data_IF_339446193719
#
_entry.id   IF_339446193719
#
_cell.length_a   1.000
_cell.length_b   1.000
_cell.length_c   1.000
_cell.angle_alpha   90.00
_cell.angle_beta   90.00
_cell.angle_gamma   90.00
#
_symmetry.space_group_name_H-M   'P 1'
#
loop_
_entity.id
_entity.type
_entity.pdbx_description
1 polymer ?
#
# COMPACT_ATOMS: atom_id res chain seq x y z
N UNK A 1 -20.64 24.19 7.78
CA UNK A 1 -19.67 23.38 8.57
C UNK A 1 -19.12 22.26 8.67
N UNK A 2 -17.65 22.04 8.18
CA UNK A 2 -17.47 20.67 8.33
C UNK A 2 -17.53 20.15 9.71
N UNK A 3 -17.78 19.28 10.06
CA UNK A 3 -18.06 18.36 10.88
C UNK A 3 -16.57 17.92 11.13
N UNK A 4 -15.39 18.40 12.18
CA UNK A 4 -14.16 17.27 12.81
C UNK A 4 -14.48 16.01 13.39
N UNK A 5 -14.27 15.16 12.64
CA UNK A 5 -14.03 13.59 12.97
C UNK A 5 -13.08 13.46 14.16
N UNK A 6 -13.31 12.68 14.64
CA UNK A 6 -12.36 12.13 16.10
C UNK A 6 -12.69 10.69 16.36
N UNK A 7 -11.33 9.97 16.37
CA UNK A 7 -12.14 8.81 16.53
C UNK A 7 -12.19 7.72 15.75
N UNK A 8 -12.20 5.92 15.86
CA UNK A 8 -12.23 5.06 14.28
C UNK A 8 -14.13 5.65 14.26
N UNK A 9 -14.72 5.04 14.89
CA UNK A 9 -15.92 5.15 14.69
C UNK A 9 -16.74 6.39 13.28
N UNK A 10 -15.99 7.49 14.14
CA UNK A 10 -17.09 8.88 13.59
C UNK A 10 -15.79 9.24 12.38
N UNK A 11 -14.86 8.30 12.10
CA UNK A 11 -14.60 8.73 10.34
C UNK A 11 -14.75 7.56 9.77
N UNK A 12 -15.36 6.02 10.10
CA UNK A 12 -15.98 5.25 9.47
C UNK A 12 -17.31 6.10 9.55
N UNK A 13 -18.23 6.52 9.88
CA UNK A 13 -19.24 6.96 9.39
C UNK A 13 -19.52 8.27 9.13
N UNK A 14 -18.49 9.06 8.81
CA UNK A 14 -17.92 10.17 7.90
C UNK A 14 -17.76 9.28 6.50
N UNK A 15 -16.53 9.17 6.13
CA UNK A 15 -16.35 8.06 5.23
C UNK A 15 -17.47 7.14 4.20
N UNK A 16 -18.47 6.25 5.15
CA UNK A 16 -19.46 6.00 4.69
C UNK A 16 -20.69 6.93 3.94
N UNK A 17 -21.13 7.91 4.55
CA UNK A 17 -21.68 8.56 4.47
C UNK A 17 -21.94 9.73 3.65
N UNK A 18 -20.78 10.45 3.20
CA UNK A 18 -21.01 11.68 2.96
C UNK A 18 -19.82 12.41 1.81
N UNK A 19 -19.06 12.01 1.45
CA UNK A 19 -18.26 12.52 0.47
C UNK A 19 -17.60 11.71 -1.17
N UNK A 20 -18.49 10.44 -0.83
CA UNK A 20 -18.27 9.62 -2.07
C UNK A 20 -19.52 9.18 -2.57
N UNK A 21 -20.58 9.84 -2.79
CA UNK A 21 -21.80 9.96 -2.96
C UNK A 21 -22.08 8.84 -4.54
N UNK A 22 -20.85 8.99 -5.01
CA UNK A 22 -21.31 7.95 -6.78
C UNK A 22 -20.61 6.44 -5.63
N UNK A 23 -19.52 6.47 -5.23
CA UNK A 23 -18.85 5.38 -4.72
C UNK A 23 -20.19 4.65 -3.59
N UNK A 24 -20.51 5.78 -2.71
CA UNK A 24 -21.44 4.89 -1.93
C UNK A 24 -22.45 4.03 -2.38
N UNK A 25 -23.25 4.86 -3.22
CA UNK A 25 -24.53 3.96 -4.13
C UNK A 25 -23.61 2.82 -4.60
N UNK A 26 -22.77 2.64 -5.48
CA UNK A 26 -22.53 1.31 -6.02
C UNK A 26 -22.08 0.54 -4.69
N UNK A 27 -20.79 1.20 -4.05
CA UNK A 27 -20.70 -0.34 -3.18
C UNK A 27 -21.88 -0.49 -2.50
N UNK A 28 -22.83 0.47 -1.43
CA UNK A 28 -24.25 -0.01 -1.23
C UNK A 28 -24.73 -0.98 -1.94
N UNK A 29 -25.04 -0.78 -3.38
CA UNK A 29 -25.56 -1.94 -4.56
C UNK A 29 -25.21 -3.28 -4.57
N UNK A 30 -23.85 -2.83 -4.33
CA UNK A 30 -22.75 -3.66 -4.14
C UNK A 30 -23.11 -5.18 -2.79
N UNK A 31 -22.77 -4.56 -1.99
CA UNK A 31 -23.26 -4.69 -0.80
C UNK A 31 -24.51 -5.84 -0.29
N UNK A 32 -25.87 -4.55 -0.91
CA UNK A 32 -26.67 -5.66 -0.58
C UNK A 32 -26.60 -6.65 -1.57
N UNK A 33 -26.03 -6.86 -2.94
CA UNK A 33 -26.01 -8.17 -3.28
C UNK A 33 -25.42 -9.20 -2.69
N UNK A 34 -24.53 -9.12 -2.01
CA UNK A 34 -23.44 -9.65 -0.99
C UNK A 34 -24.52 -10.25 0.27
N UNK A 35 -25.29 -10.11 0.28
CA UNK A 35 -26.19 -10.20 1.64
C UNK A 35 -26.96 -11.14 1.12
N UNK A 36 -27.58 -11.32 -0.36
CA UNK A 36 -28.40 -12.08 -0.74
C UNK A 36 -28.01 -13.25 -0.92
N UNK A 37 -28.21 -14.57 -1.04
CA UNK A 37 -27.70 -16.17 -0.29
C UNK A 37 -28.02 -16.16 -1.94
N UNK A 38 -28.31 -16.10 -2.79
CA UNK A 38 -28.44 -16.27 -4.38
C UNK A 38 -28.95 -14.93 -5.27
N UNK A 39 -27.29 -14.25 -5.07
CA UNK A 39 -27.18 -12.97 -6.22
C UNK A 39 -27.37 -13.55 -7.35
N UNK A 40 -27.78 -13.42 -8.14
CA UNK A 40 -27.95 -13.67 -9.79
C UNK A 40 -26.95 -12.67 -10.80
N UNK A 41 -26.40 -13.35 -11.38
CA UNK A 41 -25.72 -12.23 -12.69
C UNK A 41 -26.64 -11.13 -13.30
N UNK A 42 -27.59 -11.69 -13.52
CA UNK A 42 -28.25 -10.23 -13.86
C UNK A 42 -28.43 -9.43 -13.02
N UNK A 43 -28.74 -9.80 -11.58
CA UNK A 43 -28.87 -8.38 -10.73
C UNK A 43 -27.83 -7.88 -10.48
N UNK A 44 -26.41 -8.16 -10.62
CA UNK A 44 -24.90 -7.69 -10.70
C UNK A 44 -25.06 -7.07 -12.37
N UNK A 45 -25.18 -7.27 -13.20
CA UNK A 45 -25.11 -6.15 -14.36
C UNK A 45 -26.15 -5.52 -14.07
N UNK A 46 -27.14 -5.67 -13.91
CA UNK A 46 -28.19 -4.54 -13.71
C UNK A 46 -27.63 -3.55 -13.18
N UNK A 47 -26.94 -3.88 -11.52
CA UNK A 47 -26.40 -2.49 -11.11
C UNK A 47 -25.20 -1.64 -11.42
N UNK A 48 -24.66 -2.83 -12.67
CA UNK A 48 -23.00 -2.26 -13.13
C UNK A 48 -23.85 -1.53 -14.45
N UNK A 49 -24.56 -1.63 -15.63
CA UNK A 49 -25.53 -0.90 -16.18
C UNK A 49 -26.26 -0.13 -16.31
N UNK A 50 -26.17 0.33 -15.16
CA UNK A 50 -26.69 1.97 -14.51
C UNK A 50 -25.70 3.14 -14.61
N UNK A 51 -24.60 2.76 -14.83
CA UNK A 51 -23.51 3.58 -14.75
C UNK A 51 -22.45 3.10 -15.83
N UNK A 52 -22.53 4.04 -17.55
CA UNK A 52 -21.77 4.03 -18.56
C UNK A 52 -20.56 3.99 -18.30
N UNK A 53 -19.64 4.55 -17.45
CA UNK A 53 -18.76 4.95 -17.05
C UNK A 53 -17.70 3.72 -16.52
N UNK A 54 -18.34 3.11 -15.20
CA UNK A 54 -18.32 1.99 -14.72
C UNK A 54 -18.14 0.69 -15.65
N UNK A 55 -19.78 0.61 -16.08
CA UNK A 55 -19.58 -0.33 -17.26
C UNK A 55 -18.35 -0.67 -18.19
N UNK A 56 -18.04 0.35 -18.79
CA UNK A 56 -16.89 0.72 -19.89
C UNK A 56 -15.71 0.54 -19.04
N UNK A 57 -15.38 0.71 -17.96
CA UNK A 57 -14.04 0.25 -17.33
C UNK A 57 -13.73 -0.92 -16.73
N UNK A 58 -15.30 -1.42 -16.00
CA UNK A 58 -15.25 -3.00 -15.97
C UNK A 58 -15.36 -4.10 -17.21
N UNK A 59 -15.08 -3.62 -18.17
CA UNK A 59 -15.64 -4.30 -19.49
C UNK A 59 -13.62 -4.01 -20.19
N UNK A 60 -13.30 -3.07 -19.92
CA UNK A 60 -11.62 -2.88 -20.36
C UNK A 60 -10.77 -3.62 -19.22
N UNK A 61 -11.18 -3.76 -18.10
CA UNK A 61 -10.14 -4.49 -17.32
C UNK A 61 -10.48 -5.88 -17.34
N UNK A 62 -12.03 -6.73 -17.60
CA UNK A 62 -12.28 -7.63 -17.96
C UNK A 62 -11.85 -8.21 -19.06
N UNK A 63 -11.32 -7.61 -20.36
CA UNK A 63 -10.63 -7.61 -21.38
C UNK A 63 -9.03 -7.12 -21.50
N UNK A 64 -8.57 -7.08 -20.38
CA UNK A 64 -7.23 -7.22 -20.10
C UNK A 64 -6.50 -8.84 -20.17
N UNK A 65 -5.59 -8.79 -20.39
CA UNK A 65 -4.56 -9.58 -20.89
C UNK A 65 -4.60 -10.95 -19.76
N UNK A 66 -4.40 -9.97 -18.02
CA UNK A 66 -5.12 -10.77 -17.11
C UNK A 66 -6.42 -11.50 -16.97
N UNK A 67 -7.47 -10.66 -17.31
CA UNK A 67 -8.33 -11.62 -16.85
C UNK A 67 -9.10 -12.78 -18.00
N UNK A 68 -8.86 -11.95 -19.30
CA UNK A 68 -9.05 -12.67 -20.08
C UNK A 68 -7.80 -13.82 -21.24
N UNK A 69 -6.94 -14.72 -20.24
CA UNK A 69 -5.97 -14.58 -21.47
C UNK A 69 -6.38 -15.43 -22.97
N UNK A 70 -7.25 -15.79 -23.08
CA UNK A 70 -7.47 -16.00 -24.31
C UNK A 70 -7.86 -14.87 -25.53
N UNK A 71 -7.92 -13.90 -25.08
CA UNK A 71 -8.18 -12.06 -25.66
C UNK A 71 -9.52 -12.48 -26.77
N UNK A 72 -10.12 -13.46 -26.38
CA UNK A 72 -12.14 -13.46 -26.84
C UNK A 72 -12.62 -12.33 -26.54
N UNK A 73 -12.64 -11.50 -27.05
CA UNK A 73 -13.55 -9.97 -26.66
C UNK A 73 -14.86 -10.52 -25.76
N UNK A 74 -14.51 -9.73 -24.76
CA UNK A 74 -15.70 -9.85 -23.59
C UNK A 74 -16.81 -8.23 -24.44
N UNK A 75 -17.67 -8.73 -24.31
CA UNK A 75 -18.88 -7.28 -24.95
C UNK A 75 -19.96 -6.95 -24.14
N UNK A 76 -20.12 -7.74 -23.25
CA UNK A 76 -21.52 -7.74 -21.88
C UNK A 76 -20.85 -8.26 -20.89
N UNK A 77 -21.77 -7.49 -19.86
CA UNK A 77 -21.16 -7.44 -18.10
C UNK A 77 -21.73 -9.07 -17.72
N UNK A 78 -23.02 -9.71 -18.53
CA UNK A 78 -23.11 -10.56 -17.97
C UNK A 78 -22.05 -11.92 -18.34
N UNK A 79 -21.34 -11.45 -19.67
CA UNK A 79 -20.32 -12.43 -20.20
C UNK A 79 -18.94 -12.27 -19.68
N UNK A 80 -18.51 -11.22 -19.14
CA UNK A 80 -17.75 -10.61 -18.13
C UNK A 80 -17.62 -11.55 -16.85
N UNK A 81 -19.03 -11.32 -15.97
CA UNK A 81 -19.25 -11.77 -15.08
C UNK A 81 -19.25 -13.64 -15.06
N UNK A 82 -19.66 -14.12 -16.23
CA UNK A 82 -19.68 -15.94 -16.65
C UNK A 82 -18.17 -16.01 -16.31
N UNK A 83 -17.36 -15.15 -17.07
CA UNK A 83 -15.99 -15.63 -17.29
C UNK A 83 -14.90 -15.15 -16.48
N UNK A 84 -14.91 -14.20 -15.61
CA UNK A 84 -14.32 -13.56 -14.82
C UNK A 84 -14.82 -14.42 -13.02
N UNK A 85 -16.05 -14.45 -13.03
CA UNK A 85 -16.71 -14.65 -12.20
C UNK A 85 -17.31 -14.15 -11.46
N UNK A 86 -18.12 -14.07 -10.63
CA UNK A 86 -19.40 -13.20 -9.84
C UNK A 86 -18.37 -12.19 -8.63
N UNK A 87 -17.80 -12.47 -7.79
CA UNK A 87 -17.07 -11.89 -6.81
C UNK A 87 -16.00 -10.94 -7.74
N UNK A 88 -15.18 -11.58 -8.46
CA UNK A 88 -13.87 -11.07 -9.16
C UNK A 88 -14.59 -9.57 -9.72
N UNK A 89 -15.84 -10.10 -10.45
CA UNK A 89 -16.16 -8.87 -11.14
C UNK A 89 -17.17 -7.69 -10.44
N UNK A 90 -17.85 -7.88 -8.99
CA UNK A 90 -18.03 -6.89 -7.85
C UNK A 90 -16.83 -6.30 -7.60
N UNK A 91 -15.69 -7.53 -7.17
CA UNK A 91 -14.54 -6.45 -6.76
C UNK A 91 -14.18 -5.61 -7.37
N UNK A 92 -13.50 -6.19 -8.49
CA UNK A 92 -13.78 -4.92 -9.89
C UNK A 92 -14.20 -3.87 -9.68
N UNK A 93 -15.22 -3.62 -9.77
CA UNK A 93 -16.47 -2.70 -9.85
C UNK A 93 -15.94 -1.48 -9.03
N UNK A 94 -15.80 -2.32 -7.46
CA UNK A 94 -15.66 -1.74 -6.12
C UNK A 94 -14.63 -1.09 -6.53
N UNK A 95 -13.46 -1.15 -6.40
CA UNK A 95 -12.14 -0.92 -6.86
C UNK A 95 -11.85 -0.08 -8.11
N UNK A 96 -12.60 -0.10 -9.01
CA UNK A 96 -12.15 0.90 -10.54
C UNK A 96 -13.57 2.44 -9.66
N UNK A 97 -14.49 2.14 -9.24
CA UNK A 97 -15.48 3.05 -8.46
C UNK A 97 -14.74 4.00 -7.09
N UNK A 98 -13.85 3.38 -6.52
CA UNK A 98 -12.94 3.94 -5.66
C UNK A 98 -11.90 4.63 -5.87
N UNK A 99 -11.09 4.37 -6.99
CA UNK A 99 -10.22 4.60 -7.86
C UNK A 99 -10.69 6.32 -8.17
N UNK A 100 -11.85 5.91 -9.13
CA UNK A 100 -12.71 7.04 -9.55
C UNK A 100 -12.66 8.26 -8.90
N UNK A 101 -13.99 7.85 -7.95
CA UNK A 101 -14.34 8.65 -6.61
C UNK A 101 -12.87 9.35 -6.34
N UNK A 102 -11.74 9.28 -5.81
CA UNK A 102 -11.07 9.46 -5.76
C UNK A 102 -9.99 10.15 -6.25
N UNK A 103 -10.08 9.87 -7.84
CA UNK A 103 -9.29 10.94 -8.60
C UNK A 103 -9.82 11.86 -9.38
N UNK A 104 -11.30 11.85 -9.40
CA UNK A 104 -11.87 12.96 -9.63
C UNK A 104 -11.85 14.34 -9.40
N UNK A 105 -11.85 14.44 -8.10
CA UNK A 105 -11.18 15.79 -7.63
C UNK A 105 -9.66 15.76 -7.73
N UNK A 106 -9.37 17.23 -7.84
CA UNK A 106 -7.32 17.64 -7.34
C UNK A 106 -6.92 16.85 -6.65
N UNK A 107 -6.73 15.29 -6.88
CA UNK A 107 -5.82 14.40 -5.76
C UNK A 107 -4.42 15.29 -5.09
N UNK A 108 -4.74 15.06 -3.48
CA UNK A 108 -3.44 15.55 -2.67
C UNK A 108 -2.47 14.36 -3.14
N UNK A 109 -0.94 14.89 -3.35
CA UNK A 109 0.06 14.34 -3.66
C UNK A 109 0.25 12.81 -2.73
N UNK A 110 0.02 13.01 -1.58
CA UNK A 110 -0.17 11.52 -0.74
C UNK A 110 -1.09 10.79 -0.86
N UNK A 111 -2.10 11.05 -1.43
CA UNK A 111 -3.32 9.89 -2.35
C UNK A 111 -2.51 9.62 -3.89
N UNK A 112 -1.66 10.61 -4.78
CA UNK A 112 -1.87 9.81 -5.77
C UNK A 112 -0.45 8.70 -5.81
N UNK A 113 0.53 9.13 -4.28
CA UNK A 113 1.50 7.95 -4.19
C UNK A 113 1.41 6.91 -3.47
N UNK A 114 0.00 7.04 -2.53
CA UNK A 114 -0.71 5.83 -2.08
C UNK A 114 -1.26 5.00 -2.84
N UNK A 115 -1.90 5.77 -3.70
CA UNK A 115 -2.20 4.13 -4.97
C UNK A 115 -1.30 4.21 -5.57
N UNK A 116 -0.39 4.84 -6.36
CA UNK A 116 0.39 4.51 -7.29
C UNK A 116 1.39 3.21 -6.33
N UNK A 117 1.29 3.00 -5.04
CA UNK A 117 2.29 1.97 -3.99
C UNK A 117 1.13 1.23 -4.08
N UNK A 118 0.06 1.21 -3.92
CA UNK A 118 -1.48 0.31 -3.82
C UNK A 118 -1.19 -0.79 -5.32
N UNK A 119 -1.31 0.13 -6.53
CA UNK A 119 -1.33 -0.28 -7.99
C UNK A 119 -0.08 -1.43 -7.82
N UNK A 120 1.17 -1.07 -7.31
CA UNK A 120 2.69 -1.96 -7.52
C UNK A 120 2.51 -2.67 -6.16
N UNK A 121 2.30 -2.83 -5.42
CA UNK A 121 1.73 -3.42 -4.70
C UNK A 121 0.95 -5.10 -4.77
N UNK A 122 -0.12 -4.45 -5.28
CA UNK A 122 -0.94 -5.47 -5.92
C UNK A 122 -0.94 -6.15 -6.85
N UNK A 123 0.24 -5.99 -8.33
CA UNK A 123 0.60 -6.48 -8.82
C UNK A 123 1.70 -7.62 -8.45
N UNK A 124 2.59 -6.98 -7.27
CA UNK A 124 3.54 -7.72 -6.30
C UNK A 124 2.89 -9.16 -6.14
N UNK A 125 2.14 -9.02 -5.28
CA UNK A 125 1.41 -9.57 -4.63
C UNK A 125 0.99 -10.99 -5.34
N UNK A 126 -0.03 -10.68 -6.59
CA UNK A 126 -0.71 -11.10 -7.07
C UNK A 126 0.33 -12.38 -8.02
N UNK A 127 1.25 -11.71 -8.46
CA UNK A 127 2.35 -12.69 -9.03
C UNK A 127 3.09 -13.34 -8.10
N UNK A 128 3.23 -13.37 -7.19
CA UNK A 128 4.03 -13.79 -5.81
C UNK A 128 2.91 -14.95 -5.41
N UNK A 129 1.42 -14.51 -5.05
CA UNK A 129 0.53 -15.61 -5.52
C UNK A 129 0.59 -16.72 -6.18
N UNK A 130 0.90 -16.79 -7.70
CA UNK A 130 0.90 -17.66 -8.66
C UNK A 130 2.13 -18.52 -8.52
N UNK A 131 3.42 -18.14 -7.96
CA UNK A 131 4.31 -19.24 -7.20
C UNK A 131 3.59 -20.45 -6.31
N UNK A 132 2.63 -19.72 -5.50
CA UNK A 132 2.26 -20.78 -4.69
C UNK A 132 0.77 -21.41 -4.60
N UNK A 133 -0.30 -20.69 -5.30
CA UNK A 133 -1.42 -21.17 -5.41
C UNK A 133 -2.00 -21.10 -6.80
N UNK A 134 -2.70 -22.13 -6.59
CA UNK A 134 -3.22 -22.66 -8.18
C UNK A 134 -4.48 -21.74 -8.43
N UNK A 135 -5.64 -21.21 -7.67
CA UNK A 135 -6.44 -20.22 -7.43
C UNK A 135 -6.38 -19.14 -6.54
N UNK A 136 -7.44 -18.02 -6.76
CA UNK A 136 -7.32 -16.98 -5.74
C UNK A 136 -6.61 -15.81 -6.16
N UNK A 137 -5.52 -15.46 -7.24
CA UNK A 137 -4.59 -14.91 -7.37
C UNK A 137 -5.84 -13.17 -7.44
N UNK A 138 -6.85 -13.16 -8.16
CA UNK A 138 -7.21 -12.15 -7.99
C UNK A 138 -8.05 -11.28 -6.43
N UNK A 139 -8.43 -12.22 -6.15
CA UNK A 139 -8.53 -12.24 -4.00
C UNK A 139 -7.28 -11.69 -3.74
N UNK A 140 -6.18 -11.83 -4.24
CA UNK A 140 -4.95 -11.72 -3.22
C UNK A 140 -4.53 -10.13 -4.60
N UNK A 141 -4.62 -9.70 -5.75
CA UNK A 141 -4.71 -8.89 -6.33
C UNK A 141 -5.79 -7.57 -5.55
N UNK A 142 -6.64 -7.82 -5.24
CA UNK A 142 -7.79 -6.79 -4.34
C UNK A 142 -7.41 -6.47 -3.23
N UNK A 143 -7.31 -7.73 -2.50
CA UNK A 143 -7.07 -7.56 -0.81
C UNK A 143 -5.53 -6.67 -0.61
N UNK A 144 -4.32 -6.49 -1.97
CA UNK A 144 -3.36 -6.16 -1.95
C UNK A 144 -3.61 -4.57 -2.68
N UNK A 145 -4.67 -4.13 -3.06
CA UNK A 145 -4.69 -3.00 -3.85
C UNK A 145 -5.19 -2.24 -2.90
N UNK A 146 -6.41 -2.75 -2.07
CA UNK A 146 -7.47 -1.98 -1.20
C UNK A 146 -6.64 -2.64 -0.01
N UNK A 147 -5.64 -2.61 0.66
CA UNK A 147 -4.67 -2.76 1.85
C UNK A 147 -5.05 -1.52 2.76
N UNK A 148 -4.80 -0.61 2.18
CA UNK A 148 -4.68 1.10 2.63
C UNK A 148 -5.73 1.74 2.23
N UNK A 149 -6.93 0.90 2.26
CA UNK A 149 -8.28 1.50 1.46
C UNK A 149 -8.36 2.85 3.01
N UNK A 150 -8.48 2.52 3.93
CA UNK A 150 -8.90 3.84 5.11
C UNK A 150 -8.11 5.10 5.03
N UNK A 151 -6.71 4.86 4.70
CA UNK A 151 -5.90 6.22 4.42
C UNK A 151 -6.05 6.59 2.83
N UNK A 152 -6.45 5.93 2.06
CA UNK A 152 -6.87 6.04 0.68
C UNK A 152 -8.16 7.06 0.81
N UNK A 153 -8.87 6.58 1.50
CA UNK A 153 -10.01 6.92 1.68
C UNK A 153 -10.00 8.68 2.09
N UNK A 154 -9.30 8.36 3.23
CA UNK A 154 -9.20 9.91 4.39
C UNK A 154 -8.29 10.67 3.01
N UNK A 155 -7.00 10.25 2.60
CA UNK A 155 -6.37 11.48 1.92
C UNK A 155 -7.37 12.10 0.88
N UNK A 156 -8.37 11.74 0.37
CA UNK A 156 -9.37 11.62 -0.85
C UNK A 156 -10.52 12.52 -0.15
N UNK A 157 -10.75 12.46 1.11
CA UNK A 157 -12.11 12.95 1.64
C UNK A 157 -12.15 13.50 2.84
N UNK A 158 -10.86 13.49 3.48
CA UNK A 158 -10.00 14.17 5.17
C UNK A 158 -10.50 15.61 5.30
N UNK A 159 -10.53 16.25 3.60
CA UNK A 159 -10.93 17.69 3.86
C UNK A 159 -9.88 18.15 4.60
N UNK A 160 -10.15 19.49 5.54
CA UNK A 160 -9.37 20.01 6.16
C UNK A 160 -8.27 20.04 7.84
N UNK A 161 -8.74 18.06 7.49
CA UNK A 161 -8.16 17.58 8.93
C UNK A 161 -6.78 16.27 7.72
N UNK A 162 -7.48 16.12 6.47
CA UNK A 162 -5.92 16.04 5.58
C UNK A 162 -4.91 16.61 5.49
N UNK A 163 -5.22 18.56 5.28
CA UNK A 163 -4.36 19.15 4.95
C UNK A 163 -3.65 19.76 6.59
N UNK A 164 -4.29 19.49 7.64
CA UNK A 164 -3.27 19.26 9.09
C UNK A 164 -2.93 18.12 9.53
N UNK A 165 -2.98 17.18 8.85
CA UNK A 165 -1.88 15.89 8.72
C UNK A 165 -1.10 16.12 8.08
N UNK A 166 -1.37 16.70 6.89
CA UNK A 166 -0.12 16.70 6.00
C UNK A 166 1.11 17.90 6.32
N UNK A 167 0.65 18.98 6.86
CA UNK A 167 1.40 20.32 7.34
C UNK A 167 2.33 19.60 8.99
N UNK A 168 1.66 18.55 10.23
CA UNK A 168 2.36 18.13 10.82
C UNK A 168 3.06 17.02 10.71
N UNK A 169 3.03 16.54 9.76
CA UNK A 169 4.10 15.35 9.06
C UNK A 169 5.01 16.38 8.62
N UNK A 170 4.76 17.41 7.61
CA UNK A 170 6.18 18.26 7.45
C UNK A 170 7.26 19.05 7.99
N UNK A 171 6.12 19.01 9.42
CA UNK A 171 6.86 19.56 10.87
C UNK A 171 7.85 18.62 11.42
N UNK A 172 7.84 17.18 10.65
CA UNK A 172 9.29 16.30 11.02
C UNK A 172 8.28 15.57 12.13
N UNK A 173 7.13 15.74 12.63
CA UNK A 173 6.34 14.78 13.55
C UNK A 173 6.72 13.21 13.10
N UNK A 174 6.57 12.19 13.80
CA UNK A 174 6.41 10.95 13.69
C UNK A 174 5.07 10.29 13.08
N UNK A 175 5.10 9.68 11.92
CA UNK A 175 3.91 9.54 11.18
C UNK A 175 3.02 8.72 12.28
N UNK A 176 3.52 8.26 12.81
CA UNK A 176 1.91 7.45 13.77
C UNK A 176 1.41 8.02 14.79
N UNK A 177 2.54 9.12 15.35
CA UNK A 177 1.94 10.03 16.51
C UNK A 177 1.30 11.32 15.70
N UNK A 178 1.47 11.84 14.04
CA UNK A 178 0.97 12.55 13.46
C UNK A 178 -0.70 12.30 13.45
N UNK A 179 -0.63 10.51 13.23
CA UNK A 179 -1.66 10.07 12.82
C UNK A 179 -3.41 10.27 13.65
N UNK A 180 -1.75 9.52 15.10
CA UNK A 180 -2.94 9.38 15.86
C UNK A 180 -3.74 11.34 16.40
N UNK A 181 -2.62 11.97 16.57
CA UNK A 181 -3.25 13.37 17.31
C UNK A 181 -3.93 13.95 16.11
N UNK A 182 -4.52 13.72 15.18
CA UNK A 182 -5.57 14.00 14.05
C UNK A 182 -6.08 13.33 13.90
N UNK A 183 -6.37 12.26 13.65
CA UNK A 183 -7.93 11.35 13.78
C UNK A 183 -8.42 10.81 14.90
N UNK A 184 -7.51 10.62 15.73
CA UNK A 184 -7.39 9.85 16.84
C UNK A 184 -7.75 8.71 17.42
N UNK A 185 -7.34 8.04 16.24
CA UNK A 185 -7.17 6.53 15.64
C UNK A 185 -6.20 6.40 14.65
N UNK A 186 -5.47 5.13 14.63
CA UNK A 186 -4.69 4.55 13.38
C UNK A 186 -5.23 4.07 12.25
N UNK A 187 -4.10 4.48 11.30
CA UNK A 187 -4.28 3.68 9.93
C UNK A 187 -4.96 2.68 9.34
N UNK A 188 -4.51 1.69 10.64
CA UNK A 188 -4.49 0.37 10.50
C UNK A 188 -5.76 0.21 10.76
N UNK A 189 -6.58 0.68 12.16
CA UNK A 189 -7.58 0.34 12.80
C UNK A 189 -8.71 0.97 11.56
N UNK A 190 -8.43 2.38 10.83
CA UNK A 190 -9.23 2.77 9.93
C UNK A 190 -9.43 2.01 8.53
N UNK A 191 -8.30 1.04 8.14
CA UNK A 191 -8.12 0.41 7.05
C UNK A 191 -9.17 -0.84 7.29
N UNK A 192 -8.84 -1.70 8.17
CA UNK A 192 -9.73 -2.58 9.22
C UNK A 192 -11.34 -2.12 9.47
N UNK A 193 -11.38 -1.06 9.12
CA UNK A 193 -13.06 -0.69 9.77
C UNK A 193 -13.86 -1.18 8.35
N UNK A 194 -12.96 0.04 7.70
CA UNK A 194 -13.77 0.30 6.44
C UNK A 194 -13.16 -1.36 5.58
N UNK A 195 -12.68 -2.09 5.77
CA UNK A 195 -12.67 -3.66 4.68
C UNK A 195 -13.87 -3.85 5.56
N UNK A 196 -13.90 -3.94 6.89
CA UNK A 196 -15.18 -4.84 7.24
C UNK A 196 -16.58 -3.90 7.11
N UNK A 197 -16.44 -2.40 6.97
CA UNK A 197 -17.94 -1.73 6.69
C UNK A 197 -18.50 -2.16 5.12
N UNK A 198 -17.31 -2.17 3.73
CA UNK A 198 -17.39 -2.08 2.49
C UNK A 198 -17.73 -3.85 2.22
N UNK A 199 -17.29 -4.86 3.47
CA UNK A 199 -17.48 -6.49 2.72
C UNK A 199 -16.25 -6.41 1.43
N UNK A 200 -15.15 -6.11 1.61
CA UNK A 200 -14.03 -6.10 1.00
C UNK A 200 -13.07 -7.23 0.76
N UNK A 201 -12.78 -8.32 1.60
CA UNK A 201 -12.81 -9.79 1.97
C UNK A 201 -12.56 -10.54 3.22
N UNK A 202 -12.81 -11.56 3.39
CA UNK A 202 -11.81 -11.71 4.44
C UNK A 202 -10.10 -11.68 4.26
N UNK A 203 -9.82 -11.97 3.14
CA UNK A 203 -8.73 -12.12 2.70
C UNK A 203 -7.54 -10.59 3.36
N UNK A 204 -8.44 -9.25 2.91
CA UNK A 204 -7.82 -8.21 3.02
C UNK A 204 -7.96 -7.88 4.40
N UNK A 205 -9.02 -8.44 5.40
CA UNK A 205 -8.91 -8.27 6.79
C UNK A 205 -7.87 -9.04 7.77
N UNK A 206 -7.31 -10.44 6.83
CA UNK A 206 -6.30 -11.17 7.75
C UNK A 206 -5.22 -10.60 7.39
N UNK A 207 -4.66 -9.70 6.19
CA UNK A 207 -3.49 -9.41 6.13
C UNK A 207 -3.30 -8.39 6.79
N UNK A 208 -4.12 -7.63 7.66
CA UNK A 208 -3.69 -6.57 8.38
C UNK A 208 -3.56 -6.67 9.87
N UNK A 209 -4.34 -8.19 10.20
CA UNK A 209 -4.44 -9.05 11.42
C UNK A 209 -2.91 -9.41 11.99
N UNK A 210 -2.43 -9.57 12.88
CA UNK A 210 -1.66 -10.53 13.61
C UNK A 210 -1.77 -12.24 13.18
N UNK A 211 -2.62 -11.87 11.99
CA UNK A 211 -2.63 -13.07 11.23
C UNK A 211 -1.60 -14.06 10.67
N UNK A 212 -2.38 -15.33 10.32
CA UNK A 212 -1.95 -16.47 9.89
C UNK A 212 -1.10 -16.19 8.82
N UNK A 213 0.66 -16.02 8.73
CA UNK A 213 1.32 -15.88 7.63
C UNK A 213 1.80 -17.62 7.44
N UNK A 214 1.43 -18.01 7.70
CA UNK A 214 1.12 -19.46 7.15
C UNK A 214 0.33 -19.73 5.70
N UNK A 215 -0.42 -19.14 6.20
CA UNK A 215 -1.81 -19.18 4.92
C UNK A 215 -1.16 -18.05 3.86
N UNK A 216 -0.70 -18.95 2.71
CA UNK A 216 -0.11 -18.47 1.38
C UNK A 216 -0.84 -17.13 0.79
N UNK A 217 -1.73 -17.24 0.69
CA UNK A 217 -2.65 -15.91 0.30
C UNK A 217 -2.27 -14.33 1.37
N UNK A 218 -2.32 -14.97 2.16
CA UNK A 218 -2.26 -13.54 3.57
C UNK A 218 -0.23 -12.96 3.46
N UNK A 219 0.71 -14.24 3.18
CA UNK A 219 1.79 -14.12 3.00
C UNK A 219 1.90 -13.01 1.61
N UNK A 220 1.45 -13.71 0.66
CA UNK A 220 1.42 -12.93 -0.55
C UNK A 220 0.99 -11.39 -0.46
N UNK A 221 0.06 -11.29 -0.33
CA UNK A 221 -0.96 -9.79 0.20
C UNK A 221 0.52 -9.32 0.66
N UNK A 222 0.98 -9.54 2.22
CA UNK A 222 1.70 -8.70 3.22
C UNK A 222 3.78 -8.54 2.51
N UNK A 223 3.68 -9.73 1.53
CA UNK A 223 4.77 -9.73 0.87
C UNK A 223 4.83 -8.37 -0.32
N UNK A 224 3.48 -8.62 -1.15
CA UNK A 224 3.50 -7.80 -2.08
C UNK A 224 3.40 -5.68 -1.57
N UNK A 225 2.65 -5.39 -0.62
CA UNK A 225 2.61 -4.81 0.36
C UNK A 225 3.72 -4.19 0.48
N UNK A 226 5.08 -4.99 1.00
CA UNK A 226 6.55 -4.54 1.67
C UNK A 226 7.13 -4.27 0.96
N UNK A 227 7.48 -4.77 -0.76
CA UNK A 227 8.16 -5.01 -1.61
C UNK A 227 7.81 -3.39 -2.48
N UNK A 228 6.25 -3.22 -2.17
CA UNK A 228 5.48 -1.69 -2.95
C UNK A 228 6.16 -0.92 -1.66
N UNK A 229 6.10 -0.68 -0.83
CA UNK A 229 6.87 0.47 -0.23
C UNK A 229 8.24 0.47 0.16
N UNK A 230 9.04 -0.82 0.11
CA UNK A 230 10.54 -1.08 -0.12
C UNK A 230 11.17 -0.06 -1.04
N UNK A 231 10.36 -0.42 -2.54
CA UNK A 231 10.71 0.00 -3.87
C UNK A 231 10.93 1.47 -3.46
N UNK A 232 10.34 2.44 -3.05
CA UNK A 232 10.38 3.73 -2.76
C UNK A 232 11.79 4.21 -2.22
N UNK A 233 12.34 3.12 -1.67
CA UNK A 233 13.44 3.29 -1.25
C UNK A 233 14.55 3.11 -2.18
N UNK A 234 14.48 2.64 -3.32
CA UNK A 234 15.28 2.12 -4.13
C UNK A 234 15.50 0.68 -4.22
N UNK A 235 15.89 -0.08 -5.64
CA UNK A 235 15.98 -1.65 -5.35
C UNK A 235 17.19 -1.72 -4.58
N UNK A 236 18.02 -1.72 -4.60
CA UNK A 236 19.37 -2.29 -3.57
C UNK A 236 19.39 -1.44 -2.33
N UNK A 237 17.89 -1.29 -1.87
CA UNK A 237 18.25 -1.14 -0.17
C UNK A 237 18.08 -2.29 0.55
N UNK A 238 18.59 -2.18 1.81
CA UNK A 238 18.73 -3.78 2.52
C UNK A 238 17.62 -4.16 2.60
N UNK A 239 16.72 -3.55 2.76
CA UNK A 239 14.97 -4.00 2.94
C UNK A 239 14.69 -4.68 2.12
N UNK A 240 14.93 -4.02 0.34
CA UNK A 240 14.44 -4.95 -0.62
C UNK A 240 15.15 -5.88 -0.36
N UNK A 241 16.68 -6.20 -0.02
CA UNK A 241 17.14 -7.83 -0.17
C UNK A 241 16.43 -8.47 0.86
N UNK A 242 16.53 -8.28 2.27
CA UNK A 242 15.82 -9.25 2.70
C UNK A 242 14.15 -9.77 2.03
N UNK A 243 13.69 -8.69 1.26
CA UNK A 243 11.90 -8.95 1.04
C UNK A 243 12.16 -10.04 -0.55
N UNK A 244 13.72 -9.78 -1.12
CA UNK A 244 14.24 -11.14 -1.79
C UNK A 244 14.29 -12.22 -2.05
N UNK A 245 15.18 -12.50 -0.43
CA UNK A 245 15.13 -13.61 0.13
C UNK A 245 13.97 -14.11 0.89
N UNK A 246 12.90 -13.69 1.17
CA UNK A 246 12.28 -13.86 1.29
C UNK A 246 11.31 -14.80 0.78
N UNK A 247 10.75 -13.62 -0.66
CA UNK A 247 10.51 -14.27 -1.68
C UNK A 247 10.71 -15.58 -2.32
N UNK A 248 12.40 -15.26 -2.58
CA UNK A 248 12.58 -16.53 -2.85
C UNK A 248 12.80 -18.10 -1.90
N UNK A 249 12.84 -18.09 -0.76
CA UNK A 249 12.68 -18.73 -0.05
C UNK A 249 10.92 -19.79 0.00
N UNK A 250 9.76 -18.43 -0.08
CA UNK A 250 8.74 -18.68 -0.27
C UNK A 250 7.89 -19.17 -1.61
N UNK A 251 8.90 -19.06 -2.73
CA UNK A 251 8.50 -20.03 -3.93
C UNK A 251 9.21 -20.71 -4.34
N UNK A 252 10.34 -21.34 -3.66
CA UNK A 252 11.35 -22.26 -4.30
C UNK A 252 11.90 -21.69 -5.39
N UNK A 253 12.03 -20.35 -5.42
CA UNK A 253 13.20 -19.91 -6.97
C UNK A 253 14.20 -19.37 -6.35
N UNK A 254 15.08 -18.79 -7.06
CA UNK A 254 16.61 -18.64 -6.84
C UNK A 254 16.15 -16.66 -6.70
N UNK A 255 17.68 -16.04 -5.83
CA UNK A 255 16.79 -14.64 -5.63
C UNK A 255 17.30 -13.57 -6.69
N UNK A 256 17.52 -14.35 -7.85
CA UNK A 256 18.09 -13.75 -9.11
C UNK A 256 17.07 -13.73 -9.72
N UNK A 257 16.39 -14.92 -9.64
CA UNK A 257 14.77 -14.80 -10.11
C UNK A 257 13.44 -14.17 -9.47
N UNK A 258 13.86 -13.77 -8.43
CA UNK A 258 12.93 -13.03 -7.40
C UNK A 258 12.93 -11.97 -7.58
N UNK A 259 14.02 -11.34 -7.86
CA UNK A 259 14.70 -9.96 -7.99
C UNK A 259 14.26 -9.63 -9.72
N UNK A 260 14.10 -10.43 -10.79
CA UNK A 260 14.12 -10.00 -11.54
C UNK A 260 12.42 -10.32 -11.91
N UNK A 261 11.45 -11.41 -10.96
CA UNK A 261 10.06 -11.13 -11.31
C UNK A 261 9.47 -9.76 -10.25
N UNK A 262 10.21 -9.39 -9.47
CA UNK A 262 10.00 -8.03 -8.67
C UNK A 262 10.01 -6.64 -9.80
N UNK A 263 11.25 -6.85 -10.37
CA UNK A 263 11.26 -5.73 -11.27
C UNK A 263 10.09 -5.88 -12.76
N UNK A 264 9.86 -6.85 -13.35
CA UNK A 264 8.95 -7.35 -13.95
C UNK A 264 7.43 -6.76 -13.59
N UNK A 265 7.21 -7.59 -12.25
CA UNK A 265 5.80 -6.44 -11.41
C UNK A 265 5.72 -5.43 -11.50
N UNK A 266 6.38 -4.29 -11.47
CA UNK A 266 6.69 -3.47 -11.13
C UNK A 266 6.22 -2.40 -12.87
N UNK A 267 7.35 -3.12 -13.71
CA UNK A 267 6.72 -2.94 -15.30
C UNK A 267 5.17 -2.91 -15.53
N UNK A 268 4.76 -4.42 -15.01
CA UNK A 268 3.03 -4.88 -15.24
C UNK A 268 2.07 -3.87 -14.49
N UNK A 269 2.30 -3.30 -12.93
CA UNK A 269 1.92 -2.43 -12.44
C UNK A 269 1.61 -1.20 -13.23
N UNK A 270 2.53 -0.38 -14.05
CA UNK A 270 2.40 0.46 -14.81
C UNK A 270 1.13 0.30 -15.84
N UNK A 271 1.21 -0.88 -16.35
CA UNK A 271 0.26 -1.20 -17.55
C UNK A 271 -1.26 -1.94 -16.69
N UNK A 272 -0.93 -2.06 -15.61
CA UNK A 272 -2.17 -2.40 -14.69
C UNK A 272 -3.33 -1.19 -14.09
N UNK A 273 -2.56 -0.35 -13.30
CA UNK A 273 -2.37 1.41 -13.26
C UNK A 273 -3.65 2.23 -14.67
N UNK A 274 -3.00 1.66 -15.76
CA UNK A 274 -3.60 2.54 -17.23
C UNK A 274 -4.60 1.77 -17.51
N UNK A 275 -5.06 0.40 -17.06
CA UNK A 275 -6.00 -0.26 -17.54
C UNK A 275 -7.34 -0.07 -16.35
N UNK A 276 -6.96 0.64 -15.15
CA UNK A 276 -7.81 1.18 -14.20
C UNK A 276 -7.85 2.48 -14.78
N UNK A 277 -8.04 2.70 -15.30
CA UNK A 277 -8.05 4.22 -15.61
C UNK A 277 -7.04 5.55 -15.11
N UNK A 278 -5.98 4.74 -14.32
CA UNK A 278 -5.00 5.70 -13.45
C UNK A 278 -3.48 5.92 -13.85
N UNK A 279 -3.65 6.03 -15.04
CA UNK A 279 -2.66 6.72 -15.90
C UNK A 279 -1.73 7.50 -15.63
N UNK A 280 -2.14 8.40 -15.19
CA UNK A 280 -1.63 9.79 -14.23
C UNK A 280 -0.52 9.27 -13.27
N UNK A 281 -1.38 8.21 -12.20
CA UNK A 281 -0.03 7.82 -11.32
C UNK A 281 1.42 6.85 -11.78
N UNK A 282 1.67 6.71 -13.40
CA UNK A 282 2.61 5.73 -13.70
C UNK A 282 3.65 6.44 -13.34
N UNK A 283 3.59 7.59 -13.29
CA UNK A 283 5.03 8.39 -13.12
C UNK A 283 5.62 8.18 -11.37
N UNK A 284 4.66 7.86 -10.92
CA UNK A 284 5.23 7.62 -9.30
C UNK A 284 5.33 6.23 -9.01
N UNK A 285 5.10 5.22 -9.69
CA UNK A 285 5.31 3.76 -9.48
C UNK A 285 7.03 3.82 -10.08
N UNK A 286 8.08 2.97 -8.94
CA UNK A 286 9.29 3.15 -9.15
C UNK A 286 9.60 2.57 -10.77
N UNK A 287 10.48 3.29 -11.14
CA UNK A 287 11.17 2.75 -12.38
C UNK A 287 11.91 1.76 -12.51
N UNK A 288 12.02 0.66 -13.39
CA UNK A 288 12.90 -0.70 -13.52
C UNK A 288 14.00 -0.05 -14.76
N UNK A 289 13.92 1.06 -15.35
CA UNK A 289 14.81 1.48 -16.20
C UNK A 289 16.30 1.46 -15.64
N UNK A 290 17.56 0.82 -15.82
CA UNK A 290 18.60 0.16 -15.46
C UNK A 290 19.46 1.18 -15.33
N UNK A 291 19.55 2.60 -16.17
CA UNK A 291 19.58 3.54 -16.17
C UNK A 291 19.33 4.75 -14.48
N UNK A 292 17.86 4.83 -14.86
CA UNK A 292 17.61 5.52 -13.70
C UNK A 292 17.72 4.73 -12.40
N UNK A 293 17.57 3.70 -11.92
CA UNK A 293 17.90 2.64 -11.17
C UNK A 293 19.58 2.75 -10.44
N UNK A 294 20.17 2.45 -11.68
CA UNK A 294 21.73 3.50 -11.29
C UNK A 294 22.02 4.02 -10.37
N UNK A 295 21.19 5.35 -11.17
CA UNK A 295 21.52 6.78 -11.06
C UNK A 295 20.66 6.75 -9.75
N UNK A 296 19.60 6.24 -9.11
CA UNK A 296 18.67 6.71 -7.76
C UNK A 296 20.12 5.79 -6.75
N UNK A 297 20.63 5.08 -7.00
CA UNK A 297 21.35 4.02 -6.40
C UNK A 297 22.92 4.69 -5.77
N UNK A 298 23.76 5.67 -6.91
CA UNK A 298 24.69 6.40 -6.76
C UNK A 298 24.08 7.37 -5.88
N UNK A 299 23.13 8.66 -6.14
CA UNK A 299 22.33 9.09 -5.50
C UNK A 299 21.91 9.09 -4.03
N UNK A 300 21.88 7.90 -3.67
CA UNK A 300 21.02 7.56 -2.34
C UNK A 300 23.05 6.79 -1.62
N UNK A 301 23.70 6.27 -2.40
CA UNK A 301 25.08 6.11 -1.53
C UNK A 301 25.82 7.29 -1.38
N UNK A 302 25.63 8.36 -2.15
CA UNK A 302 26.09 9.51 -1.67
C UNK A 302 25.64 10.43 -0.74
N UNK A 303 24.26 10.02 -0.61
CA UNK A 303 23.34 10.54 0.73
C UNK A 303 23.48 10.21 2.39
N UNK A 304 24.44 8.63 2.34
CA UNK A 304 24.58 8.09 3.40
C UNK A 304 25.51 8.57 3.87
N UNK A 305 25.29 9.17 5.39
CA UNK A 305 26.23 9.57 6.28
C UNK A 305 27.57 8.75 6.15
N UNK A 306 28.49 8.86 5.72
CA UNK A 306 29.65 8.24 5.36
C UNK A 306 30.96 8.04 6.78
N UNK A 307 31.26 6.81 7.42
CA UNK A 307 31.80 7.17 8.35
C UNK A 307 32.69 8.21 8.65
N UNK A 308 33.06 9.15 9.57
CA UNK A 308 34.23 9.93 9.75
C UNK A 308 35.18 9.35 11.22
N UNK A 309 36.27 8.96 11.04
CA UNK A 309 37.15 8.53 12.16
C UNK A 309 37.62 9.44 13.48
N UNK A 310 37.58 10.71 12.57
CA UNK A 310 38.01 11.50 13.46
C UNK A 310 36.49 12.30 14.75
N UNK A 311 35.57 12.05 14.44
CA UNK A 311 34.38 12.39 15.19
C UNK A 311 34.77 11.41 15.99
N UNK A 312 34.70 9.74 15.75
CA UNK A 312 34.15 8.91 15.99
C UNK A 312 35.49 8.43 16.95
N UNK A 313 36.75 9.03 16.85
CA UNK A 313 37.77 9.28 18.14
C UNK A 313 37.28 9.89 19.61
N UNK A 314 36.65 11.32 18.74
CA UNK A 314 37.07 12.21 19.40
C UNK A 314 35.28 11.66 20.56
N UNK A 315 34.74 11.39 19.93
CA UNK A 315 33.53 11.05 20.50
C UNK A 315 33.88 9.51 21.77
N UNK A 316 34.81 8.72 21.20
CA UNK A 316 35.39 8.10 22.22
C UNK A 316 36.10 8.51 23.59
N UNK A 317 36.72 9.29 23.06
CA UNK A 317 37.58 10.33 24.03
C UNK A 317 36.70 10.89 25.04
N UNK A 318 35.45 11.33 24.64
CA UNK A 318 34.39 12.01 25.62
C UNK A 318 33.76 11.18 26.01
N UNK A 319 33.40 9.92 25.37
CA UNK A 319 33.11 9.05 26.50
C UNK A 319 33.59 8.74 27.65
N UNK A 320 34.95 7.83 27.10
CA UNK A 320 35.98 7.71 28.21
C UNK A 320 36.13 8.86 29.45
N UNK A 321 36.17 10.09 29.03
CA UNK A 321 36.30 11.44 30.15
C UNK A 321 34.98 11.27 30.89
N UNK A 322 34.09 11.27 30.03
CA UNK A 322 32.74 11.56 30.96
C UNK A 322 32.33 9.97 31.98
N UNK A 323 33.10 8.82 31.82
CA UNK A 323 32.67 8.07 32.48
C UNK A 323 33.68 8.04 33.61
N UNK A 324 35.14 8.46 33.29
CA UNK A 324 35.70 8.45 34.41
C UNK A 324 35.50 9.83 35.67
N UNK A 325 34.24 10.89 35.03
CA UNK A 325 34.18 11.41 36.14
C UNK A 325 32.30 11.20 36.55
N UNK A 326 32.23 10.22 36.13
CA UNK A 326 31.23 9.62 36.66
C UNK A 326 29.51 10.48 36.21
N UNK A 327 29.81 10.90 35.29
CA UNK A 327 28.90 12.05 34.33
C UNK A 327 27.78 11.11 34.18
N UNK A 328 26.83 12.38 34.14
CA UNK A 328 25.26 12.18 34.07
C UNK A 328 24.96 11.08 32.82
N UNK A 329 24.76 9.68 33.17
CA UNK A 329 24.02 8.72 32.26
C UNK A 329 23.26 9.22 31.16
N UNK A 330 22.57 9.67 30.93
CA UNK A 330 21.56 10.67 29.90
C UNK A 330 22.93 11.28 29.04
N UNK A 331 23.46 12.37 29.64
CA UNK A 331 24.55 13.06 28.64
C UNK A 331 25.93 11.73 28.25
N UNK A 332 26.27 10.32 28.47
CA UNK A 332 26.80 9.91 28.11
C UNK A 332 26.32 8.82 26.80
N UNK A 333 25.04 8.65 27.25
CA UNK A 333 24.23 7.98 26.06
C UNK A 333 23.84 8.96 25.12
N UNK A 334 23.44 10.22 25.08
CA UNK A 334 23.52 11.23 23.90
C UNK A 334 25.07 11.04 23.45
N UNK A 335 25.84 11.07 24.06
CA UNK A 335 27.34 11.31 23.36
C UNK A 335 27.79 10.25 22.42
N UNK A 336 27.09 8.85 23.07
CA UNK A 336 27.35 7.63 22.39
C UNK A 336 26.53 7.64 21.24
N UNK A 337 25.15 8.35 21.10
CA UNK A 337 23.74 8.00 20.00
C UNK A 337 24.58 8.45 19.13
N UNK A 338 25.45 10.05 19.03
CA UNK A 338 25.77 11.05 18.33
C UNK A 338 27.12 10.50 17.41
N UNK A 339 28.07 9.57 18.69
CA UNK A 339 29.13 8.77 18.08
C UNK A 339 29.24 8.03 17.29
N UNK A 340 28.04 7.27 17.45
CA UNK A 340 27.25 6.00 16.60
C UNK A 340 26.76 6.68 15.48
N UNK A 341 25.84 7.64 15.37
CA UNK A 341 25.37 7.93 14.14
C UNK A 341 26.23 8.81 13.14
N UNK A 342 27.11 10.04 13.95
CA UNK A 342 27.74 10.69 12.60
C UNK A 342 29.77 10.14 12.69
N UNK A 343 29.79 9.66 13.72
CA UNK A 343 31.16 9.14 13.69
C UNK A 343 31.40 7.89 12.70
N UNK A 344 30.54 6.52 13.11
CA UNK A 344 30.45 5.28 12.57
C UNK A 344 29.35 5.41 11.35
N UNK A 345 28.73 6.32 10.88
CA UNK A 345 27.61 6.45 9.69
C UNK A 345 26.72 5.83 9.95
N UNK A 346 25.95 5.39 10.86
CA UNK A 346 25.19 4.71 11.09
C UNK A 346 23.43 5.88 10.40
N UNK A 347 22.70 5.38 9.64
CA UNK A 347 21.46 6.10 9.57
C UNK A 347 20.39 5.99 10.97
N UNK A 348 20.73 5.07 11.34
CA UNK A 348 19.46 5.03 12.58
C UNK A 348 20.39 4.26 13.73
N UNK A 349 20.33 4.84 14.89
CA UNK A 349 20.91 4.27 16.49
C UNK A 349 19.51 4.52 17.30
N UNK A 350 19.25 3.42 17.44
CA UNK A 350 18.10 3.64 19.21
C UNK A 350 18.90 2.40 20.39
N UNK A 351 18.49 3.02 21.36
CA UNK A 351 18.96 2.55 22.71
C UNK A 351 17.57 2.23 23.41
N UNK A 352 17.77 1.02 23.61
CA UNK A 352 16.35 0.24 24.26
C UNK A 352 16.88 -0.21 25.71
N UNK A 353 16.24 0.45 27.08
CA UNK A 353 16.21 0.39 28.39
C UNK A 353 15.11 -0.61 28.36
N UNK A 354 15.45 -1.86 28.91
CA UNK A 354 14.63 -2.76 29.39
C UNK A 354 14.59 -2.42 31.00
N UNK A 355 13.03 -2.16 31.35
CA UNK A 355 12.66 -1.57 32.99
C UNK A 355 12.61 -3.20 33.58
#
# INVERSE_FOLDING_TARGET
MSETSYGLQSWIDRLNQSELPALAAVVQDLQRLTEQEHASVQQLADVLLRDAALTSKVLRVGNSSYYNPSQETIKTISRAIVMIGFDNVRLISLSVSLIDGLLDRAPRQQLQELLARSFHAAVQARNIAGYVLTKHEEEVFIAALLHEVGELAFWGCGGQQADELGEVLAGGTDHDEAVEQVLGTSFRQLNLGLIKSWNIGELASFAHGAGNLRDPAVHSVSLGVRIGAAALNGWGCPEMEGLVRELADFGGISEADAMQQILASADEAVNVATTFGASRLCKLIPSTDPEQVQLQQAQRAASLLQPDLLLMQQAMQDLGMMAASRGDVGLILDALLKGLHQGAGLERVMLTVLA
#
